data_IF_526907438759
#
_entry.id   IF_526907438759
#
_cell.length_a   1.000
_cell.length_b   1.000
_cell.length_c   1.000
_cell.angle_alpha   90.00
_cell.angle_beta   90.00
_cell.angle_gamma   90.00
#
_symmetry.space_group_name_H-M   'P 1'
#
loop_
_entity.id
_entity.type
_entity.pdbx_description
1 polymer ?
#
# COMPACT_ATOMS: atom_id res chain seq x y z
N UNK A 1 -25.73 -31.56 -39.29
CA UNK A 1 -25.74 -30.41 -38.41
C UNK A 1 -25.65 -29.92 -37.30
N UNK A 2 -26.73 -30.63 -36.35
CA UNK A 2 -26.60 -30.83 -35.07
C UNK A 2 -25.43 -30.82 -34.20
N UNK A 3 -24.50 -31.40 -34.53
CA UNK A 3 -23.15 -31.91 -33.88
C UNK A 3 -22.43 -30.61 -33.63
N UNK A 4 -22.30 -29.70 -34.53
CA UNK A 4 -21.73 -28.66 -34.70
C UNK A 4 -21.97 -27.46 -34.03
N UNK A 5 -23.29 -26.94 -33.98
CA UNK A 5 -23.81 -26.20 -33.03
C UNK A 5 -23.92 -26.29 -31.43
N UNK A 6 -23.72 -28.34 -31.13
CA UNK A 6 -23.80 -28.11 -29.19
C UNK A 6 -22.39 -27.95 -29.03
N UNK A 7 -21.28 -28.62 -30.09
CA UNK A 7 -19.61 -28.73 -30.08
C UNK A 7 -19.14 -26.80 -29.86
N UNK A 8 -20.05 -25.98 -30.66
CA UNK A 8 -19.39 -24.50 -30.95
C UNK A 8 -20.10 -23.96 -29.01
N UNK A 9 -21.43 -24.37 -28.63
CA UNK A 9 -22.13 -23.80 -27.15
C UNK A 9 -21.05 -24.64 -26.40
N UNK A 10 -20.76 -25.57 -26.28
CA UNK A 10 -19.95 -25.99 -25.21
C UNK A 10 -18.62 -25.60 -25.05
N UNK A 11 -18.04 -25.09 -26.26
CA UNK A 11 -16.58 -24.74 -26.28
C UNK A 11 -17.08 -22.88 -25.56
N UNK A 12 -17.78 -22.14 -26.20
CA UNK A 12 -18.15 -21.22 -25.16
C UNK A 12 -18.50 -21.04 -24.11
N UNK A 13 -19.11 -22.51 -23.69
CA UNK A 13 -19.12 -22.17 -21.85
C UNK A 13 -17.75 -22.44 -21.49
N UNK A 14 -16.95 -23.35 -22.20
CA UNK A 14 -15.09 -23.67 -21.38
C UNK A 14 -14.67 -22.46 -21.56
N UNK A 15 -14.67 -22.06 -22.13
CA UNK A 15 -13.93 -20.59 -22.71
C UNK A 15 -14.43 -19.91 -21.31
N UNK A 16 -15.43 -19.31 -21.52
CA UNK A 16 -16.31 -18.53 -19.84
C UNK A 16 -16.08 -19.00 -19.25
N UNK A 17 -16.13 -20.45 -18.51
CA UNK A 17 -15.57 -21.14 -17.48
C UNK A 17 -14.19 -20.97 -16.79
N UNK A 18 -13.43 -20.81 -17.90
CA UNK A 18 -11.62 -20.79 -17.93
C UNK A 18 -10.92 -19.53 -17.85
N UNK A 19 -12.14 -18.21 -18.31
CA UNK A 19 -12.22 -17.00 -17.88
C UNK A 19 -12.52 -16.46 -16.64
N UNK A 20 -13.62 -17.14 -15.98
CA UNK A 20 -14.01 -17.04 -14.62
C UNK A 20 -12.88 -17.35 -13.75
N UNK A 21 -12.41 -18.69 -14.01
CA UNK A 21 -11.37 -19.52 -13.10
C UNK A 21 -10.15 -18.23 -13.07
N UNK A 22 -9.63 -17.54 -14.13
CA UNK A 22 -8.32 -16.78 -14.08
C UNK A 22 -9.10 -15.46 -13.62
N UNK A 23 -10.17 -14.48 -13.69
CA UNK A 23 -10.31 -13.80 -12.47
C UNK A 23 -10.58 -14.49 -11.20
N UNK A 24 -10.96 -15.17 -10.43
CA UNK A 24 -11.17 -15.83 -9.54
C UNK A 24 -9.71 -15.78 -8.80
N UNK A 25 -8.86 -16.68 -9.44
CA UNK A 25 -7.32 -16.98 -9.40
C UNK A 25 -6.66 -15.57 -8.97
N UNK A 26 -6.68 -14.57 -9.83
CA UNK A 26 -6.44 -13.23 -9.81
C UNK A 26 -6.78 -12.38 -8.65
N UNK A 27 -8.04 -12.50 -7.90
CA UNK A 27 -8.45 -11.84 -6.63
C UNK A 27 -8.34 -12.43 -5.62
N UNK A 28 -8.23 -13.86 -5.50
CA UNK A 28 -7.73 -14.66 -4.49
C UNK A 28 -6.20 -14.64 -3.95
N UNK A 29 -5.02 -14.35 -5.21
CA UNK A 29 -3.87 -13.83 -5.17
C UNK A 29 -3.65 -12.31 -4.80
N UNK A 30 -4.39 -11.38 -5.28
CA UNK A 30 -4.42 -9.99 -5.04
C UNK A 30 -4.80 -9.69 -3.31
N UNK A 31 -5.89 -10.33 -3.09
CA UNK A 31 -6.29 -10.65 -1.61
C UNK A 31 -5.34 -11.00 -0.74
N UNK A 32 -4.48 -12.40 -0.79
CA UNK A 32 -3.53 -12.78 0.26
C UNK A 32 -1.94 -11.61 0.17
N UNK A 33 -1.59 -11.59 -0.80
CA UNK A 33 -0.52 -10.40 -1.17
C UNK A 33 -1.02 -9.16 -0.54
N UNK A 34 -1.88 -8.38 -0.42
CA UNK A 34 -2.30 -7.37 0.33
C UNK A 34 -2.08 -7.59 1.35
N UNK A 35 -2.55 -8.91 2.05
CA UNK A 35 -2.38 -9.42 3.36
C UNK A 35 -1.36 -9.13 4.00
N UNK A 36 -0.04 -10.20 2.82
CA UNK A 36 1.38 -10.00 3.46
C UNK A 36 1.71 -8.70 3.43
N UNK A 37 1.61 -7.70 2.57
CA UNK A 37 2.16 -6.43 2.88
C UNK A 37 1.21 -5.48 3.85
N UNK A 38 0.20 -5.76 3.87
CA UNK A 38 -0.22 -4.63 5.29
C UNK A 38 0.48 -5.42 6.66
N UNK A 39 0.14 -6.68 6.63
CA UNK A 39 1.11 -7.28 7.78
C UNK A 39 2.67 -6.93 8.25
N UNK A 40 2.90 -6.80 7.32
CA UNK A 40 4.67 -6.62 6.94
C UNK A 40 4.76 -4.85 7.42
N UNK A 41 3.79 -3.95 6.96
CA UNK A 41 3.81 -2.59 7.71
C UNK A 41 3.69 -2.86 9.20
N UNK A 42 2.71 -3.60 9.69
CA UNK A 42 2.03 -3.25 11.17
C UNK A 42 3.12 -3.90 11.93
N UNK A 43 4.09 -5.08 11.48
CA UNK A 43 5.25 -5.64 11.70
C UNK A 43 6.62 -4.52 12.04
N UNK A 44 6.74 -4.02 10.65
CA UNK A 44 8.14 -3.31 10.81
C UNK A 44 7.98 -2.07 11.77
N UNK A 45 6.59 -1.82 11.48
CA UNK A 45 6.24 -0.87 12.57
C UNK A 45 6.30 -0.97 14.15
N UNK A 46 6.06 -1.88 14.15
CA UNK A 46 5.95 -2.96 15.90
C UNK A 46 7.36 -2.98 15.98
N UNK A 47 8.37 -3.53 15.35
CA UNK A 47 9.86 -3.52 15.85
C UNK A 47 10.51 -2.45 15.56
N UNK A 48 9.97 -1.46 14.61
CA UNK A 48 10.47 0.04 15.23
C UNK A 48 9.98 0.38 16.28
N UNK A 49 8.85 0.52 17.25
CA UNK A 49 8.17 1.04 18.49
C UNK A 49 9.29 0.00 19.40
N UNK A 50 9.69 -1.19 19.30
CA UNK A 50 10.88 -2.34 20.02
C UNK A 50 11.84 -1.75 19.82
N UNK A 51 12.67 -1.64 19.42
CA UNK A 51 14.07 -1.62 18.23
C UNK A 51 14.23 0.04 18.26
N UNK A 52 13.98 1.45 18.61
CA UNK A 52 13.81 2.51 17.92
C UNK A 52 15.36 3.48 17.44
N UNK A 53 16.15 2.52 18.58
CA UNK A 53 17.62 2.93 17.82
C UNK A 53 18.10 1.92 16.39
N UNK A 54 17.59 0.86 16.45
CA UNK A 54 18.56 0.35 15.18
C UNK A 54 18.10 0.88 13.78
N UNK A 55 19.08 1.31 13.05
CA UNK A 55 18.86 1.63 11.81
C UNK A 55 18.27 0.95 10.70
N UNK A 56 18.06 -0.69 10.91
CA UNK A 56 17.76 -1.48 9.69
C UNK A 56 15.92 -1.27 10.30
N UNK A 57 15.84 -0.74 11.07
CA UNK A 57 14.12 -1.12 11.51
C UNK A 57 13.97 0.09 11.28
N UNK A 58 14.37 1.55 10.60
CA UNK A 58 14.52 2.54 10.51
C UNK A 58 13.70 2.41 8.98
N UNK A 59 14.77 1.95 8.23
CA UNK A 59 14.87 1.39 6.94
C UNK A 59 13.69 0.88 6.20
N UNK A 60 13.37 -0.37 6.96
CA UNK A 60 12.20 -1.02 7.15
C UNK A 60 10.91 -0.56 7.00
N UNK A 61 10.74 0.51 7.30
CA UNK A 61 9.18 1.07 7.73
C UNK A 61 9.07 1.90 6.52
N UNK A 62 7.70 1.68 6.00
CA UNK A 62 7.07 2.04 4.29
C UNK A 62 7.17 3.54 4.68
N UNK A 63 6.89 3.83 5.92
CA UNK A 63 6.65 5.63 6.08
C UNK A 63 7.50 6.47 6.89
N UNK A 64 9.07 5.70 6.66
CA UNK A 64 10.09 6.27 7.27
C UNK A 64 10.32 7.30 6.94
N UNK A 65 10.08 7.89 6.02
CA UNK A 65 10.08 9.72 6.04
C UNK A 65 9.27 10.68 6.58
N UNK A 66 8.35 10.09 7.29
CA UNK A 66 7.08 10.81 7.72
C UNK A 66 7.90 11.29 9.91
N UNK A 67 9.29 10.02 9.77
CA UNK A 67 10.27 10.01 10.85
C UNK A 67 10.73 11.83 11.07
N UNK A 68 11.23 12.17 10.48
CA UNK A 68 11.62 13.81 10.29
C UNK A 68 10.38 14.36 10.73
N UNK A 69 8.89 14.62 10.30
CA UNK A 69 8.20 15.05 11.29
C UNK A 69 7.95 14.97 12.68
N UNK A 70 7.89 13.34 12.71
CA UNK A 70 7.61 13.12 14.47
C UNK A 70 9.17 13.96 15.03
N UNK A 71 10.20 13.79 14.80
CA UNK A 71 11.27 14.56 15.40
C UNK A 71 10.72 16.31 15.52
N UNK A 72 9.68 16.76 15.11
CA UNK A 72 9.09 18.62 14.97
C UNK A 72 8.15 18.06 15.88
N UNK A 73 7.53 17.12 15.87
CA UNK A 73 5.67 16.73 16.58
C UNK A 73 5.98 15.39 17.23
N UNK A 74 6.26 15.08 18.59
CA UNK A 74 6.42 13.76 19.35
C UNK A 74 4.78 12.92 19.05
N UNK A 75 4.01 13.89 19.06
CA UNK A 75 1.95 13.48 18.98
C UNK A 75 2.25 12.83 17.64
N UNK A 76 2.67 12.73 15.99
CA UNK A 76 2.47 12.07 15.38
C UNK A 76 3.12 10.69 15.24
N UNK A 77 4.31 10.38 16.01
CA UNK A 77 4.80 9.03 16.22
C UNK A 77 3.19 7.87 16.37
N UNK A 78 2.07 8.19 17.36
CA UNK A 78 1.14 7.69 17.39
C UNK A 78 -0.01 7.29 16.22
N UNK A 79 0.19 8.82 15.74
CA UNK A 79 -0.80 8.29 14.35
C UNK A 79 0.13 7.83 13.16
N UNK A 80 1.56 7.77 13.29
CA UNK A 80 1.93 6.59 12.00
C UNK A 80 1.68 5.06 12.17
N UNK A 81 1.38 4.53 13.33
CA UNK A 81 0.52 3.49 13.95
C UNK A 81 -0.69 3.55 13.20
N UNK A 82 -1.46 4.61 13.17
CA UNK A 82 -2.68 4.46 12.59
C UNK A 82 -2.66 4.04 11.00
N UNK A 83 -1.49 4.65 10.34
CA UNK A 83 -1.15 4.28 8.75
C UNK A 83 -0.94 2.70 8.74
N UNK A 84 -0.86 1.75 9.60
CA UNK A 84 -0.40 0.48 9.44
C UNK A 84 -1.93 -0.31 9.58
N UNK A 85 -2.12 -0.04 10.84
CA UNK A 85 -3.14 -0.77 11.42
C UNK A 85 -4.47 -0.56 11.05
N UNK A 86 -5.09 0.65 10.55
CA UNK A 86 -6.03 1.25 9.73
C UNK A 86 -6.51 -0.26 8.97
N UNK A 87 -5.41 0.06 7.90
CA UNK A 87 -5.80 -0.77 6.85
C UNK A 87 -5.76 -2.09 6.93
N UNK A 88 -5.15 -2.52 8.50
CA UNK A 88 -5.56 -4.32 8.56
C UNK A 88 -6.64 -4.34 8.95
N UNK A 89 -7.22 -3.39 9.57
CA UNK A 89 -8.64 -3.33 10.25
C UNK A 89 -9.59 -3.75 9.52
N UNK A 90 -9.41 -2.82 7.93
CA UNK A 90 -9.84 -2.67 6.81
C UNK A 90 -9.81 -3.83 6.08
N UNK A 91 -8.92 -4.72 5.88
CA UNK A 91 -8.69 -5.91 5.19
C UNK A 91 -9.74 -6.63 5.60
N UNK A 92 -9.66 -7.08 7.49
CA UNK A 92 -10.52 -7.46 7.83
C UNK A 92 -12.14 -7.61 7.43
N UNK A 93 -12.26 -6.34 7.85
CA UNK A 93 -13.92 -5.97 7.24
C UNK A 93 -13.92 -6.11 5.18
N UNK A 94 -13.48 -5.80 5.01
CA UNK A 94 -13.39 -6.14 3.49
C UNK A 94 -13.22 -7.33 2.97
N UNK A 95 -12.62 -8.72 3.94
CA UNK A 95 -12.75 -10.02 3.87
C UNK A 95 -14.07 -10.21 4.35
N UNK A 96 -14.68 -10.28 4.93
CA UNK A 96 -16.10 -9.61 5.96
C UNK A 96 -17.29 -9.08 4.75
N UNK A 97 -16.59 -9.03 3.59
CA UNK A 97 -17.65 -8.00 2.47
C UNK A 97 -18.05 -6.82 3.25
N UNK A 98 -17.69 -5.99 3.88
CA UNK A 98 -18.19 -4.77 4.54
C UNK A 98 -17.70 -4.20 3.69
N UNK A 99 -18.42 -2.55 3.22
CA UNK A 99 -17.88 -2.08 2.32
C UNK A 99 -16.97 -0.61 3.08
N UNK A 100 -17.72 -0.37 4.07
CA UNK A 100 -16.34 0.37 4.91
C UNK A 100 -14.64 0.01 4.58
N UNK A 101 -14.35 -1.49 4.22
CA UNK A 101 -13.00 -1.60 4.87
C UNK A 101 -12.64 -1.08 3.64
N UNK A 102 -12.63 -1.05 2.39
CA UNK A 102 -11.95 -0.41 1.30
C UNK A 102 -11.79 0.86 1.79
N UNK A 103 -12.40 2.16 2.51
CA UNK A 103 -12.04 3.67 3.00
C UNK A 103 -10.97 3.09 3.53
N UNK A 104 -11.16 2.17 4.73
CA UNK A 104 -10.04 1.70 6.01
C UNK A 104 -8.50 1.84 5.32
N UNK A 105 -8.65 0.96 4.46
CA UNK A 105 -7.32 0.63 3.74
C UNK A 105 -6.88 1.58 2.61
N UNK A 106 -8.05 2.47 2.15
CA UNK A 106 -7.68 3.40 0.83
C UNK A 106 -7.09 4.90 1.76
N UNK A 107 -7.83 5.11 2.51
CA UNK A 107 -7.94 6.66 3.02
C UNK A 107 -6.38 7.22 3.82
N UNK A 108 -5.97 6.27 4.47
CA UNK A 108 -4.09 6.32 4.84
C UNK A 108 -3.45 6.45 3.44
N UNK A 109 -3.77 5.64 3.06
CA UNK A 109 -2.62 6.02 1.66
C UNK A 109 -2.36 6.90 1.22
N UNK A 110 -3.98 7.15 0.92
CA UNK A 110 -4.18 9.09 -0.20
C UNK A 110 -3.87 9.84 0.79
N UNK A 111 -3.74 9.80 2.11
CA UNK A 111 -3.37 11.29 3.38
C UNK A 111 -1.87 10.44 3.48
N UNK A 112 -1.33 10.10 3.39
CA UNK A 112 0.24 9.65 3.26
C UNK A 112 0.76 9.80 1.89
N UNK A 113 -0.16 9.94 0.74
CA UNK A 113 0.90 10.36 -0.38
C UNK A 113 0.65 11.78 -0.51
N UNK A 114 -0.87 12.66 -0.27
CA UNK A 114 -0.74 14.11 0.63
C UNK A 114 0.46 14.69 1.12
N UNK A 115 0.25 13.80 2.10
CA UNK A 115 1.55 14.21 3.26
C UNK A 115 3.22 14.53 2.77
N UNK A 116 3.37 13.08 2.06
CA UNK A 116 4.60 12.66 2.02
C UNK A 116 5.03 13.67 0.70
N UNK A 117 4.07 13.68 -0.15
CA UNK A 117 4.30 14.57 -1.19
C UNK A 117 4.62 15.99 -1.24
N UNK A 118 3.90 16.49 -0.53
CA UNK A 118 3.78 17.99 -0.46
C UNK A 118 5.31 18.13 0.78
N UNK A 119 5.47 17.23 2.29
CA UNK A 119 6.95 17.31 2.24
C UNK A 119 7.69 17.47 1.37
N UNK A 120 8.02 16.16 0.78
CA UNK A 120 8.79 15.74 -0.19
C UNK A 120 9.09 17.29 -0.97
N UNK A 121 8.32 17.39 -1.68
CA UNK A 121 8.09 18.43 -2.41
C UNK A 121 8.34 20.55 -2.06
N UNK A 122 8.08 20.61 -0.86
CA UNK A 122 9.07 21.72 -0.13
C UNK A 122 10.07 21.79 0.52
N UNK A 123 10.73 20.36 0.61
CA UNK A 123 12.16 20.45 1.03
C UNK A 123 12.76 20.29 -0.31
N UNK A 124 12.70 19.67 -1.33
CA UNK A 124 13.19 19.61 -2.12
C UNK A 124 13.51 21.67 -3.16
N UNK A 125 12.30 22.06 -2.69
CA UNK A 125 11.83 23.21 -3.21
C UNK A 125 13.17 23.77 -2.19
N UNK A 126 13.46 23.88 -1.09
CA UNK A 126 14.12 24.73 -0.37
C UNK A 126 15.62 23.90 -0.19
N UNK A 127 16.06 23.28 -0.67
CA UNK A 127 17.07 22.12 -1.16
C UNK A 127 17.71 22.91 -2.55
N UNK A 128 16.75 23.23 -3.28
CA UNK A 128 17.40 23.88 -4.93
C UNK A 128 17.35 25.18 -4.18
N UNK A 129 16.91 26.13 -3.79
CA UNK A 129 16.83 27.85 -3.86
C UNK A 129 18.41 27.52 -3.14
N UNK A 130 18.80 26.36 -1.88
CA UNK A 130 20.08 26.72 -1.55
C UNK A 130 21.07 25.82 -1.96
N UNK A 131 20.48 25.76 -3.04
CA UNK A 131 21.90 24.64 -4.61
C UNK A 131 22.85 23.95 -3.24
N UNK A 132 21.79 23.24 -3.19
CA UNK A 132 22.05 21.83 -1.93
C UNK A 132 21.61 20.57 -2.71
N UNK A 133 22.39 19.93 -3.99
CA UNK A 133 21.73 18.88 -4.24
C UNK A 133 21.84 17.57 -3.59
N UNK A 134 23.22 17.29 -2.79
CA UNK A 134 22.79 16.32 -1.66
C UNK A 134 21.96 16.35 -0.72
N UNK A 135 21.05 17.31 -0.09
CA UNK A 135 20.00 17.53 0.45
C UNK A 135 18.59 16.67 -0.37
N UNK A 136 18.84 17.62 -1.93
CA UNK A 136 17.21 17.40 -2.97
C UNK A 136 17.52 15.35 -3.04
N UNK A 137 18.92 14.83 -2.98
CA UNK A 137 18.82 13.37 -3.37
C UNK A 137 18.13 12.63 -1.92
N UNK A 138 18.85 13.23 -0.60
CA UNK A 138 18.69 12.56 0.57
C UNK A 138 16.71 12.45 1.14
N UNK A 139 16.36 13.64 0.46
CA UNK A 139 15.06 13.90 0.68
C UNK A 139 14.29 12.83 -0.24
N UNK A 140 14.32 12.96 -1.62
CA UNK A 140 13.81 11.95 -2.47
C UNK A 140 14.35 10.05 -2.11
N UNK A 141 15.65 10.08 -1.47
CA UNK A 141 15.74 8.36 -1.15
C UNK A 141 14.81 8.46 0.15
N UNK A 142 14.50 9.24 1.25
CA UNK A 142 13.68 9.30 2.02
C UNK A 142 12.35 9.21 1.97
N UNK A 143 11.59 9.32 0.85
CA UNK A 143 10.24 8.85 0.43
C UNK A 143 10.30 8.08 -0.85
N UNK A 144 11.50 7.46 -1.01
CA UNK A 144 11.46 6.21 -1.86
C UNK A 144 10.75 4.85 -1.22
N UNK A 145 10.83 4.57 -0.19
CA UNK A 145 10.31 3.18 0.45
C UNK A 145 8.98 3.32 0.36
N UNK A 146 8.06 4.20 0.09
CA UNK A 146 6.94 4.82 0.92
C UNK A 146 6.25 4.05 -0.60
N UNK A 147 7.12 4.60 -2.00
CA UNK A 147 6.38 4.57 -3.48
C UNK A 147 5.99 2.86 -3.73
N UNK A 148 6.79 1.62 -3.58
CA UNK A 148 5.75 0.39 -3.54
C UNK A 148 4.65 0.21 -2.62
N UNK A 149 4.26 1.05 -1.84
CA UNK A 149 3.41 0.40 -0.88
C UNK A 149 2.47 1.95 -1.16
N UNK A 150 2.55 2.77 -1.46
CA UNK A 150 1.70 3.85 -1.80
C UNK A 150 0.98 3.96 -3.04
N UNK A 151 1.43 2.99 -4.34
CA UNK A 151 0.88 2.46 -5.50
C UNK A 151 0.34 0.88 -5.37
N UNK A 152 1.50 0.01 -4.67
CA UNK A 152 0.74 -1.35 -4.55
C UNK A 152 -0.72 -1.62 -3.91
N UNK A 153 -0.47 -1.04 -2.11
CA UNK A 153 -1.92 -1.18 -2.15
C UNK A 153 -3.14 -0.58 -2.55
N UNK A 154 -3.04 0.25 -3.80
CA UNK A 154 -4.61 0.80 -4.29
C UNK A 154 -4.48 -0.52 -5.46
N UNK A 155 -3.89 -0.95 -5.99
CA UNK A 155 -3.28 -1.36 -7.14
C UNK A 155 -4.04 -3.04 -7.00
N UNK A 156 -3.43 -3.26 -5.67
CA UNK A 156 -4.08 -4.30 -5.00
C UNK A 156 -5.99 -4.93 -4.58
N UNK A 157 -6.14 -3.66 -3.72
CA UNK A 157 -7.47 -3.16 -3.57
C UNK A 157 -8.25 -3.70 -4.68
N UNK A 158 -8.12 -3.00 -5.55
CA UNK A 158 -8.65 -2.79 -7.19
C UNK A 158 -8.97 -4.13 -7.75
N UNK A 159 -7.55 -4.78 -7.81
CA UNK A 159 -7.60 -6.25 -8.37
C UNK A 159 -8.27 -7.27 -7.60
N UNK A 160 -8.64 -7.07 -6.25
CA UNK A 160 -9.34 -7.90 -5.71
C UNK A 160 -10.95 -7.80 -5.73
N UNK A 161 -11.29 -6.16 -5.91
CA UNK A 161 -12.43 -5.95 -6.06
C UNK A 161 -13.12 -6.09 -7.73
N UNK A 162 -12.60 -6.27 -8.34
CA UNK A 162 -12.67 -6.46 -9.97
C UNK A 162 -12.79 -7.93 -10.01
#
# INVERSE_FOLDING_TARGET
MADFFGRAAQYKQDEEAAVFARVARRKRRAKWILFAVLLYCVAADGLYYLFPLSPLTYYLRPFSVMNSLSAVYPATHYWLCLFSVLPMIGWILLHRNKKAGRALILVPYVLAWIGIGTFTFLHVVYALRAHSFPLVHANLRDAAPFLPFGLGVPILVHLWQK
#
